data_IF_783964244230
#
_entry.id   IF_783964244230
#
_cell.length_a   1.000
_cell.length_b   1.000
_cell.length_c   1.000
_cell.angle_alpha   90.00
_cell.angle_beta   90.00
_cell.angle_gamma   90.00
#
_symmetry.space_group_name_H-M   'P 1'
#
loop_
_entity.id
_entity.type
_entity.pdbx_description
1 polymer ?
#
# COMPACT_ATOMS: atom_id res chain seq x y z
N UNK A 1 7.16 -39.96 12.24
CA UNK A 1 6.09 -38.96 12.82
C UNK A 1 5.49 -37.94 12.91
N UNK A 2 4.67 -37.75 11.81
CA UNK A 2 4.49 -36.25 12.13
C UNK A 2 3.74 -35.64 12.73
N UNK A 3 4.21 -34.30 12.92
CA UNK A 3 3.65 -33.45 14.09
C UNK A 3 2.30 -33.25 13.77
N UNK A 4 1.05 -33.53 14.10
CA UNK A 4 -0.62 -32.71 14.14
C UNK A 4 -0.25 -31.46 13.94
N UNK A 5 -0.28 -30.22 13.38
CA UNK A 5 -0.36 -29.27 13.70
C UNK A 5 -1.49 -29.01 14.54
N UNK A 6 -1.88 -28.84 15.72
CA UNK A 6 -3.17 -28.31 16.27
C UNK A 6 -3.49 -27.45 15.84
N UNK A 7 -4.42 -26.93 14.87
CA UNK A 7 -5.05 -25.59 14.37
C UNK A 7 -5.23 -24.56 15.48
N UNK A 8 -4.68 -23.63 15.64
CA UNK A 8 -4.95 -22.60 17.38
C UNK A 8 -6.25 -22.45 16.76
N UNK A 9 -6.71 -22.68 18.08
CA UNK A 9 -8.28 -22.58 18.51
C UNK A 9 -8.58 -20.91 18.09
N UNK A 10 -9.29 -20.92 17.19
CA UNK A 10 -9.74 -19.55 16.31
C UNK A 10 -10.26 -19.01 17.70
N UNK A 11 -9.80 -17.80 18.82
CA UNK A 11 -10.43 -16.88 19.55
C UNK A 11 -12.07 -17.01 19.40
N UNK A 12 -13.11 -18.11 20.15
CA UNK A 12 -14.32 -17.67 19.51
C UNK A 12 -14.94 -16.61 20.11
N UNK A 13 -15.41 -15.92 19.12
CA UNK A 13 -16.44 -14.56 19.72
C UNK A 13 -17.44 -15.38 20.26
N UNK A 14 -18.00 -16.32 20.98
CA UNK A 14 -18.38 -16.64 22.10
C UNK A 14 -17.90 -16.59 23.42
N UNK A 15 -16.72 -15.91 23.39
CA UNK A 15 -16.12 -14.99 24.61
C UNK A 15 -16.09 -13.93 24.46
N UNK A 16 -17.34 -13.39 25.02
CA UNK A 16 -17.92 -12.12 24.66
C UNK A 16 -16.89 -11.25 25.82
N UNK A 17 -15.81 -10.76 25.19
CA UNK A 17 -15.31 -9.15 25.54
C UNK A 17 -16.07 -8.37 26.02
N UNK A 18 -16.96 -8.71 27.53
CA UNK A 18 -17.55 -7.79 28.66
C UNK A 18 -18.12 -6.68 27.81
N UNK A 19 -19.08 -6.63 26.99
CA UNK A 19 -20.11 -5.68 26.93
C UNK A 19 -20.80 -5.30 28.57
N UNK A 20 -20.33 -5.40 29.45
CA UNK A 20 -20.97 -5.21 30.65
C UNK A 20 -21.47 -3.27 30.89
N UNK A 21 -22.31 -3.58 31.62
CA UNK A 21 -23.07 -2.31 31.88
C UNK A 21 -22.14 -1.66 32.90
N UNK A 22 -21.82 -0.31 32.86
CA UNK A 22 -21.22 0.62 33.06
C UNK A 22 -21.62 0.14 35.21
N UNK A 23 -22.69 0.50 35.54
CA UNK A 23 -22.86 0.81 36.56
C UNK A 23 -23.26 -0.83 37.07
N UNK A 24 -24.01 -1.82 36.52
CA UNK A 24 -25.15 -3.27 37.03
C UNK A 24 -23.62 -4.13 37.08
N UNK A 25 -22.83 -3.85 35.64
CA UNK A 25 -22.14 -4.59 35.18
C UNK A 25 -22.47 -6.05 35.29
N UNK A 26 -23.44 -6.22 34.54
CA UNK A 26 -24.26 -7.30 33.76
C UNK A 26 -24.56 -7.29 32.64
N UNK A 27 -24.64 -8.01 31.74
CA UNK A 27 -24.56 -8.43 30.47
C UNK A 27 -26.47 -7.74 29.78
N UNK A 28 -25.78 -7.11 28.85
CA UNK A 28 -27.24 -6.52 27.84
C UNK A 28 -28.07 -7.26 27.59
N UNK A 29 -29.20 -7.05 27.54
CA UNK A 29 -30.04 -7.95 26.57
C UNK A 29 -30.13 -7.87 25.52
N UNK A 30 -29.75 -6.43 25.07
CA UNK A 30 -30.19 -6.62 23.28
C UNK A 30 -29.10 -5.18 23.13
N UNK A 31 -28.67 -5.63 21.48
CA UNK A 31 -28.23 -5.09 20.80
C UNK A 31 -28.93 -4.33 19.81
N UNK A 32 -29.12 -3.01 19.15
CA UNK A 32 -29.48 -2.43 18.15
C UNK A 32 -28.74 -3.17 16.90
N UNK A 33 -29.90 -3.98 15.74
CA UNK A 33 -29.19 -3.89 14.35
C UNK A 33 -28.75 -2.63 14.12
N UNK A 34 -27.32 -2.68 13.71
CA UNK A 34 -26.73 -1.92 13.08
C UNK A 34 -25.97 -0.88 13.64
N UNK A 35 -26.12 -0.59 15.07
CA UNK A 35 -25.34 0.85 15.67
C UNK A 35 -25.06 -0.16 17.51
N UNK A 36 -24.04 0.17 17.82
CA UNK A 36 -23.34 0.10 18.85
C UNK A 36 -23.69 0.33 20.62
N UNK A 37 -24.93 0.31 20.41
CA UNK A 37 -25.73 0.70 21.34
C UNK A 37 -26.52 -0.26 22.02
N UNK A 38 -26.01 -0.37 24.02
CA UNK A 38 -26.08 -1.56 24.26
C UNK A 38 -27.31 -0.97 25.89
N UNK A 39 -28.19 -1.87 25.99
CA UNK A 39 -29.25 -2.28 27.14
C UNK A 39 -29.21 -2.58 28.24
N UNK A 40 -28.71 -1.83 29.69
CA UNK A 40 -29.12 -3.27 30.88
C UNK A 40 -30.28 -3.43 31.11
N UNK A 41 -30.52 -4.18 31.58
CA UNK A 41 -32.02 -4.91 31.57
C UNK A 41 -32.40 -4.02 33.69
N UNK A 42 -31.53 -3.94 34.10
CA UNK A 42 -31.34 -2.95 35.12
C UNK A 42 -31.35 -1.09 35.41
N UNK A 43 -30.84 -0.86 34.39
CA UNK A 43 -30.73 0.84 34.29
C UNK A 43 -31.05 0.67 32.41
N UNK A 44 -32.73 0.74 32.43
CA UNK A 44 -33.06 0.80 30.92
C UNK A 44 -33.24 2.19 30.26
N UNK A 45 -32.96 3.16 31.20
CA UNK A 45 -32.70 4.51 31.01
C UNK A 45 -31.48 4.75 30.45
N UNK A 46 -30.29 4.00 30.39
CA UNK A 46 -28.47 3.80 30.33
C UNK A 46 -28.46 3.12 28.90
N UNK A 47 -28.35 3.90 28.04
CA UNK A 47 -27.96 3.73 26.67
C UNK A 47 -26.11 3.91 26.49
N UNK A 48 -25.49 2.93 26.33
CA UNK A 48 -24.15 3.25 26.33
C UNK A 48 -23.78 2.36 25.46
N UNK A 49 -22.52 3.19 24.88
CA UNK A 49 -21.79 2.94 23.53
C UNK A 49 -20.46 2.60 23.94
N UNK A 50 -19.95 1.00 23.54
CA UNK A 50 -18.30 1.23 24.07
C UNK A 50 -18.22 1.67 22.55
N UNK A 51 -16.73 2.84 22.82
CA UNK A 51 -15.83 3.00 21.83
C UNK A 51 -14.91 2.41 21.60
N UNK A 52 -15.21 1.20 20.76
CA UNK A 52 -14.42 0.12 20.33
C UNK A 52 -15.16 -0.30 18.98
N UNK A 53 -14.53 -0.07 17.83
CA UNK A 53 -15.57 -0.23 16.03
C UNK A 53 -15.60 -2.12 16.39
N UNK A 54 -16.38 -2.33 16.41
CA UNK A 54 -17.10 -4.10 16.44
C UNK A 54 -15.99 -4.60 15.00
N UNK A 55 -15.59 -6.06 15.16
CA UNK A 55 -14.66 -6.42 14.05
C UNK A 55 -15.27 -6.30 12.54
N UNK A 56 -16.51 -6.35 11.91
CA UNK A 56 -16.39 -5.87 10.92
C UNK A 56 -16.48 -4.27 10.71
N UNK A 57 -16.14 -3.22 11.38
CA UNK A 57 -15.89 -1.75 11.33
C UNK A 57 -14.33 -2.00 11.53
N UNK A 58 -13.81 -2.79 12.00
CA UNK A 58 -12.11 -2.89 11.84
C UNK A 58 -11.76 -3.45 10.51
N UNK A 59 -12.71 -4.85 9.82
CA UNK A 59 -12.36 -5.03 8.98
C UNK A 59 -12.25 -3.16 7.85
N UNK A 60 -13.61 -2.64 7.61
CA UNK A 60 -13.79 -1.95 6.67
C UNK A 60 -12.23 -0.73 6.51
N UNK A 61 -11.70 -0.38 8.16
CA UNK A 61 -10.66 0.47 7.84
C UNK A 61 -9.54 -0.23 7.66
N UNK A 62 -9.27 -1.51 7.91
CA UNK A 62 -8.27 -2.12 7.51
C UNK A 62 -8.53 -2.51 5.65
N UNK A 63 -9.69 -2.55 5.31
CA UNK A 63 -9.59 -2.39 3.85
C UNK A 63 -9.49 -1.20 3.14
N UNK A 64 -9.88 -0.31 3.63
CA UNK A 64 -9.44 1.00 3.16
C UNK A 64 -8.11 1.04 3.39
N UNK A 65 -7.27 0.97 4.36
CA UNK A 65 -6.29 0.91 4.46
C UNK A 65 -4.98 0.01 3.74
N UNK A 66 -5.92 -0.77 3.59
CA UNK A 66 -4.57 -1.54 2.16
C UNK A 66 -5.21 -1.27 0.90
N UNK A 67 -6.47 -0.54 0.54
CA UNK A 67 -6.55 0.00 -0.88
C UNK A 67 -5.66 1.19 -0.92
N UNK A 68 -5.33 2.32 0.33
CA UNK A 68 -4.26 3.17 0.57
C UNK A 68 -3.01 2.86 0.03
N UNK A 69 -2.80 1.96 0.77
CA UNK A 69 -1.03 1.51 0.37
C UNK A 69 -1.11 0.72 -0.88
N UNK A 70 -1.85 0.18 -1.90
CA UNK A 70 -2.07 -0.03 -2.99
C UNK A 70 -1.82 0.97 -4.14
N UNK A 71 -2.70 1.89 -3.62
CA UNK A 71 -2.62 3.13 -4.76
C UNK A 71 -1.43 3.99 -5.02
N UNK A 72 -0.32 4.39 -3.25
CA UNK A 72 0.58 4.66 -3.02
C UNK A 72 1.58 3.99 -3.89
N UNK A 73 1.68 2.88 -3.81
CA UNK A 73 2.46 1.94 -4.78
C UNK A 73 2.49 1.87 -6.25
N UNK A 74 1.30 1.72 -6.48
CA UNK A 74 1.67 1.62 -8.26
C UNK A 74 1.75 3.37 -8.40
N UNK A 75 1.75 4.36 -7.86
CA UNK A 75 1.71 5.92 -8.34
C UNK A 75 3.39 5.92 -8.25
N UNK A 76 4.04 5.14 -6.70
CA UNK A 76 5.27 5.13 -6.88
C UNK A 76 5.94 4.79 -8.49
N UNK A 77 5.68 3.24 -8.26
CA UNK A 77 5.65 2.34 -9.80
C UNK A 77 5.90 3.55 -10.72
N UNK A 78 4.93 4.43 -11.46
CA UNK A 78 4.45 4.95 -12.63
C UNK A 78 6.14 6.05 -12.32
N UNK A 79 5.83 7.06 -11.38
CA UNK A 79 7.10 7.76 -11.81
C UNK A 79 8.11 7.13 -11.89
N UNK A 80 8.58 6.17 -11.07
CA UNK A 80 9.97 5.53 -11.25
C UNK A 80 9.91 5.30 -12.30
N UNK A 81 8.86 4.68 -13.54
CA UNK A 81 9.20 4.15 -14.90
C UNK A 81 9.34 5.60 -15.66
N UNK A 82 8.46 6.36 -15.29
CA UNK A 82 9.09 7.81 -16.26
C UNK A 82 9.96 8.23 -16.02
N UNK A 83 10.67 7.96 -14.70
CA UNK A 83 12.30 8.74 -14.83
C UNK A 83 13.21 7.96 -14.91
N UNK A 84 12.81 6.37 -15.36
CA UNK A 84 13.67 5.39 -16.00
C UNK A 84 13.50 5.73 -17.61
N UNK A 85 12.60 5.97 -18.04
CA UNK A 85 12.00 6.43 -19.24
C UNK A 85 13.43 8.10 -19.73
N UNK A 86 13.13 8.91 -19.14
CA UNK A 86 13.65 10.49 -19.17
C UNK A 86 15.27 9.96 -19.15
N UNK A 87 16.29 8.85 -18.44
CA UNK A 87 17.34 8.21 -18.13
C UNK A 87 17.92 7.88 -19.63
N UNK A 88 17.30 7.39 -19.87
CA UNK A 88 17.23 6.32 -20.97
C UNK A 88 17.40 7.43 -22.48
N UNK A 89 15.99 8.06 -22.88
CA UNK A 89 15.98 9.06 -23.25
C UNK A 89 17.20 10.06 -23.56
N UNK A 90 17.80 10.90 -22.51
CA UNK A 90 19.25 11.29 -22.09
C UNK A 90 20.23 10.69 -22.41
N UNK A 91 20.02 9.22 -22.13
CA UNK A 91 21.52 8.52 -22.43
C UNK A 91 21.71 8.52 -24.04
N UNK A 92 20.33 8.25 -24.87
CA UNK A 92 20.35 7.99 -26.55
C UNK A 92 20.50 9.22 -26.78
N UNK A 93 20.03 10.52 -26.25
CA UNK A 93 20.36 11.98 -26.91
C UNK A 93 22.05 11.90 -26.92
N UNK A 94 22.37 11.28 -25.59
CA UNK A 94 24.55 11.67 -25.34
C UNK A 94 24.67 10.68 -26.48
N UNK A 95 24.65 9.61 -26.56
CA UNK A 95 25.10 8.26 -27.51
C UNK A 95 24.72 8.75 -29.11
N UNK A 96 23.78 9.64 -29.69
CA UNK A 96 23.80 10.19 -30.70
C UNK A 96 24.41 11.48 -31.03
N UNK A 97 24.71 11.87 -29.62
CA UNK A 97 25.84 13.18 -30.29
C UNK A 97 27.23 12.30 -30.36
N UNK A 98 27.42 11.77 -29.34
CA UNK A 98 28.88 10.79 -29.46
C UNK A 98 29.30 10.47 -30.92
N UNK A 99 28.09 9.36 -31.69
CA UNK A 99 28.11 8.86 -32.75
C UNK A 99 28.58 9.98 -33.75
N UNK A 100 27.86 11.54 -34.27
CA UNK A 100 27.77 12.23 -34.92
C UNK A 100 29.12 13.16 -34.73
N UNK A 101 29.89 13.14 -33.40
CA UNK A 101 31.07 13.87 -33.11
C UNK A 101 32.08 13.02 -34.24
N UNK A 102 32.18 11.46 -33.57
CA UNK A 102 32.93 10.89 -34.17
C UNK A 102 33.01 10.93 -35.67
N UNK A 103 31.60 10.61 -36.35
CA UNK A 103 31.68 10.71 -38.08
C UNK A 103 32.17 12.04 -38.15
N UNK A 104 32.19 13.21 -37.48
CA UNK A 104 32.76 14.49 -38.19
C UNK A 104 34.40 14.33 -37.91
N UNK A 105 34.76 13.81 -36.75
CA UNK A 105 35.95 13.77 -36.16
C UNK A 105 36.87 12.98 -37.64
N UNK A 106 36.35 11.60 -37.92
CA UNK A 106 36.68 10.75 -38.97
C UNK A 106 36.78 11.19 -40.49
N UNK A 107 35.79 12.14 -40.74
CA UNK A 107 35.59 13.08 -42.04
C UNK A 107 36.66 13.94 -41.88
N UNK A 108 36.74 14.85 -40.68
CA UNK A 108 38.31 15.38 -41.13
C UNK A 108 39.60 14.62 -40.73
N UNK A 109 39.78 14.02 -40.35
CA UNK A 109 41.05 13.05 -40.72
C UNK A 109 41.24 12.85 -41.84
N UNK A 110 40.18 11.79 -42.58
CA UNK A 110 40.58 11.52 -44.30
C UNK A 110 40.36 12.73 -44.61
N UNK A 111 39.80 14.01 -44.54
CA UNK A 111 40.70 14.84 -45.41
C UNK A 111 41.33 15.87 -45.20
N UNK A 112 41.92 15.59 -43.96
CA UNK A 112 43.49 15.81 -43.70
C UNK A 112 44.38 14.66 -44.36
N UNK A 113 44.03 13.72 -44.57
CA UNK A 113 45.00 12.52 -45.42
C UNK A 113 44.94 12.53 -46.70
N UNK A 114 43.54 13.11 -47.38
CA UNK A 114 43.46 13.79 -48.91
C UNK A 114 44.46 14.73 -49.28
N UNK A 115 44.05 16.04 -48.46
CA UNK A 115 45.09 16.86 -48.21
C UNK A 115 46.95 17.24 -47.84
N UNK A 116 46.86 15.96 -47.38
CA UNK A 116 48.74 16.09 -47.14
C UNK A 116 48.88 15.99 -48.62
N UNK A 117 49.61 16.98 -48.91
CA UNK A 117 50.72 16.70 -50.45
C UNK A 117 51.82 15.73 -49.75
N UNK A 118 52.03 14.63 -49.98
CA UNK A 118 53.27 13.62 -50.05
C UNK A 118 53.08 13.58 -51.56
N UNK A 119 54.13 14.09 -52.43
CA UNK A 119 55.13 13.91 -52.77
C UNK A 119 55.37 12.40 -53.14
#
# INVERSE_FOLDING_TARGET
>A
MGKKYKKPAKPSVANGGCHRCPDCKKTPILSCFGHHLFHCKKHPSICYTKFNPCQLCQGEARRRAKAQRTEAVEAQAKKEQEREQQREEARQKRDRKLKWTDTQKAGRVTAMQANSPGQ
#
